data_IF_619500407040
#
_entry.id   IF_619500407040
#
_cell.length_a   1.000
_cell.length_b   1.000
_cell.length_c   1.000
_cell.angle_alpha   90.00
_cell.angle_beta   90.00
_cell.angle_gamma   90.00
#
_symmetry.space_group_name_H-M   'P 1'
#
loop_
_entity.id
_entity.type
_entity.pdbx_description
1 polymer ?
#
# COMPACT_ATOMS: atom_id res chain seq x y z
N UNK A 1 17.49 -4.08 24.24
CA UNK A 1 18.29 -4.61 23.25
C UNK A 1 18.04 -3.41 22.05
N UNK A 2 19.17 -3.32 21.45
CA UNK A 2 19.05 -2.40 20.09
C UNK A 2 19.12 -3.19 18.99
N UNK A 3 18.38 -3.04 18.16
CA UNK A 3 17.89 -3.58 16.83
C UNK A 3 18.10 -2.62 15.53
N UNK A 4 18.55 -3.22 14.32
CA UNK A 4 19.08 -2.22 13.45
C UNK A 4 17.93 -2.70 12.30
N UNK A 5 17.66 -1.66 11.78
CA UNK A 5 16.23 -1.41 11.09
C UNK A 5 17.35 -1.97 9.20
N UNK A 6 17.04 -3.08 9.06
CA UNK A 6 17.68 -3.49 7.15
C UNK A 6 16.84 -3.03 6.26
N UNK A 7 15.64 -3.31 6.55
CA UNK A 7 14.58 -2.84 5.52
C UNK A 7 13.32 -1.87 5.69
N UNK A 8 12.60 -0.90 5.09
CA UNK A 8 11.61 -0.86 5.24
C UNK A 8 10.92 -0.83 3.58
N UNK A 9 9.75 -1.34 3.58
CA UNK A 9 9.08 -1.96 2.77
C UNK A 9 7.55 -2.37 2.94
N UNK A 10 6.89 -2.75 1.69
CA UNK A 10 5.43 -2.85 1.88
C UNK A 10 5.51 -4.01 1.59
N UNK A 11 4.37 -5.13 2.35
CA UNK A 11 4.65 -6.61 2.57
C UNK A 11 2.83 -6.52 3.08
N UNK A 12 2.55 -8.28 2.49
CA UNK A 12 1.13 -8.53 3.05
C UNK A 12 1.16 -9.37 5.03
N UNK A 13 0.42 -8.83 5.48
CA UNK A 13 0.51 -9.16 6.95
C UNK A 13 -0.32 -10.26 7.33
N UNK A 14 0.29 -10.66 8.10
CA UNK A 14 -0.25 -12.98 7.82
C UNK A 14 -1.72 -12.74 8.19
N UNK A 15 -2.45 -11.69 8.89
CA UNK A 15 -4.31 -11.73 9.12
C UNK A 15 -4.78 -10.83 8.31
N UNK A 16 -4.42 -10.40 7.81
CA UNK A 16 -5.06 -9.00 6.78
C UNK A 16 -4.82 -9.68 4.98
N UNK A 17 -5.84 -9.07 4.47
CA UNK A 17 -6.01 -9.44 2.90
C UNK A 17 -5.51 -7.77 2.49
N UNK A 18 -4.05 -7.55 2.75
CA UNK A 18 -3.68 -5.65 2.90
C UNK A 18 -2.02 -6.08 2.75
N UNK A 19 -1.62 -4.70 2.25
CA UNK A 19 0.04 -5.07 1.77
C UNK A 19 0.20 -3.37 3.09
N UNK A 20 0.87 -3.60 3.41
CA UNK A 20 1.27 -2.64 4.66
C UNK A 20 2.62 -2.31 4.92
N UNK A 21 2.89 -1.02 5.26
CA UNK A 21 4.34 -0.95 5.45
C UNK A 21 5.26 -1.29 6.45
N UNK A 22 6.30 -2.36 6.77
CA UNK A 22 6.44 -2.94 7.36
C UNK A 22 8.27 -2.40 7.57
N UNK A 23 8.55 -2.29 8.95
CA UNK A 23 9.92 -2.42 9.07
C UNK A 23 10.57 -4.13 9.15
N UNK A 24 11.57 -4.56 8.50
CA UNK A 24 12.54 -5.11 8.94
C UNK A 24 13.48 -4.85 9.72
N UNK A 25 13.83 -5.57 10.98
CA UNK A 25 14.90 -5.35 11.87
C UNK A 25 16.24 -6.69 12.31
N UNK A 26 17.36 -6.63 12.04
CA UNK A 26 17.90 -7.43 13.01
C UNK A 26 18.12 -7.41 14.27
N UNK A 27 17.75 -8.35 14.99
CA UNK A 27 18.11 -8.20 16.73
C UNK A 27 17.73 -9.36 17.40
N UNK A 28 18.53 -9.55 17.85
CA UNK A 28 18.47 -10.80 19.17
C UNK A 28 17.78 -10.14 20.25
N UNK A 29 15.86 -11.11 20.17
CA UNK A 29 15.44 -10.55 21.03
C UNK A 29 15.46 -12.10 22.00
N UNK A 30 15.41 -11.82 23.18
CA UNK A 30 15.48 -12.84 24.51
C UNK A 30 13.56 -12.88 24.67
N UNK A 31 12.78 -13.46 23.60
CA UNK A 31 11.82 -13.41 23.38
C UNK A 31 10.94 -14.58 24.12
N UNK A 32 9.89 -14.26 24.38
CA UNK A 32 9.06 -15.41 25.71
C UNK A 32 7.93 -15.56 25.43
N UNK A 33 7.02 -16.57 24.89
CA UNK A 33 6.42 -17.01 24.46
C UNK A 33 4.93 -16.51 25.10
N UNK A 34 4.63 -15.86 26.09
CA UNK A 34 3.91 -15.17 25.98
C UNK A 34 3.84 -13.95 26.03
N UNK A 35 4.85 -12.95 25.34
CA UNK A 35 5.12 -11.41 24.91
C UNK A 35 3.56 -10.93 23.67
N UNK A 36 2.97 -10.73 23.80
CA UNK A 36 1.46 -10.52 23.10
C UNK A 36 2.27 -9.38 22.26
N UNK A 37 3.38 -8.45 22.76
CA UNK A 37 3.31 -7.38 21.90
C UNK A 37 4.85 -6.15 22.33
N UNK A 38 5.83 -6.32 21.28
CA UNK A 38 6.63 -5.70 21.95
C UNK A 38 7.04 -3.93 21.14
N UNK A 39 7.24 -3.33 21.89
CA UNK A 39 7.45 -1.86 21.23
C UNK A 39 8.80 -1.77 20.82
N UNK A 40 8.42 -0.91 19.58
CA UNK A 40 9.67 -0.30 18.54
C UNK A 40 9.98 1.41 19.40
N UNK A 41 11.12 1.76 20.37
CA UNK A 41 11.01 2.34 20.73
C UNK A 41 12.42 3.43 20.38
N UNK A 42 12.60 4.86 19.91
CA UNK A 42 13.58 5.88 19.18
C UNK A 42 13.34 6.69 19.93
N UNK A 43 14.36 7.87 20.44
CA UNK A 43 14.42 8.35 21.26
C UNK A 43 12.88 8.53 21.95
N UNK A 44 12.87 8.00 22.95
CA UNK A 44 11.92 7.92 23.85
C UNK A 44 10.09 7.97 23.40
N UNK A 45 10.11 7.46 22.04
CA UNK A 45 9.27 7.86 20.92
C UNK A 45 8.73 6.17 20.26
N UNK A 46 7.60 5.89 20.56
CA UNK A 46 7.12 4.82 19.60
C UNK A 46 7.51 4.69 18.05
N UNK A 47 8.45 3.99 17.51
CA UNK A 47 9.00 3.52 16.47
C UNK A 47 8.11 2.61 15.64
N UNK A 48 7.23 1.76 16.08
CA UNK A 48 6.42 0.71 15.97
C UNK A 48 6.08 -0.57 16.97
N UNK A 49 5.48 -1.46 16.58
CA UNK A 49 5.04 -2.88 17.26
C UNK A 49 5.84 -3.75 16.50
N UNK A 50 5.83 -5.13 17.16
CA UNK A 50 6.35 -6.28 16.90
C UNK A 50 5.19 -7.29 15.64
N UNK A 51 5.32 -7.01 14.60
CA UNK A 51 4.06 -8.43 13.70
C UNK A 51 5.07 -9.89 14.06
N UNK A 52 6.02 -9.71 13.72
CA UNK A 52 6.57 -11.34 13.85
C UNK A 52 8.24 -10.99 14.35
N UNK A 53 8.72 -12.35 14.74
CA UNK A 53 9.86 -12.32 15.14
C UNK A 53 10.51 -14.11 14.69
N UNK A 54 11.74 -14.40 13.95
CA UNK A 54 12.02 -15.50 13.85
C UNK A 54 13.24 -15.51 14.60
N UNK A 55 13.44 -16.16 15.45
CA UNK A 55 14.83 -16.81 16.39
C UNK A 55 15.53 -17.10 15.92
N UNK A 56 15.20 -17.87 14.96
CA UNK A 56 16.91 -18.90 14.17
C UNK A 56 17.63 -17.54 13.25
N UNK A 57 17.16 -16.68 12.66
CA UNK A 57 17.22 -15.88 11.52
C UNK A 57 17.71 -14.13 12.52
N UNK A 58 17.29 -14.76 13.74
CA UNK A 58 17.76 -13.21 14.30
C UNK A 58 16.44 -11.59 13.53
N UNK A 59 15.20 -12.14 12.98
CA UNK A 59 14.50 -11.21 12.39
C UNK A 59 13.32 -10.85 12.76
N UNK A 60 12.93 -9.53 12.52
CA UNK A 60 11.96 -8.94 13.33
C UNK A 60 11.36 -7.84 12.41
N UNK A 61 9.90 -8.32 11.88
CA UNK A 61 9.53 -7.37 11.36
C UNK A 61 8.57 -6.84 12.17
N UNK A 62 8.09 -5.43 11.92
CA UNK A 62 7.11 -4.57 12.62
C UNK A 62 6.25 -3.80 12.51
N UNK A 63 5.51 -3.40 12.68
CA UNK A 63 4.28 -2.37 11.91
C UNK A 63 4.60 -0.87 12.22
N UNK A 64 5.35 -0.21 11.40
CA UNK A 64 5.61 1.29 12.17
C UNK A 64 4.62 2.32 12.60
N UNK A 65 5.03 3.12 13.29
CA UNK A 65 4.19 4.04 14.10
C UNK A 65 3.24 4.83 12.92
N UNK A 66 3.53 4.98 11.61
CA UNK A 66 2.68 5.73 10.79
C UNK A 66 1.44 4.93 10.80
N UNK A 67 1.76 3.59 9.87
CA UNK A 67 0.64 2.70 10.27
C UNK A 67 -0.55 2.38 11.57
N UNK A 68 0.37 2.79 12.33
CA UNK A 68 -0.55 2.84 13.75
C UNK A 68 -1.28 4.06 14.03
N UNK A 69 -0.26 5.10 14.05
CA UNK A 69 -1.05 6.40 13.78
C UNK A 69 -2.43 6.89 12.97
N UNK A 70 -2.43 5.87 11.76
CA UNK A 70 -3.32 6.03 10.31
C UNK A 70 -4.67 5.13 10.64
N UNK A 71 -4.34 4.07 11.68
CA UNK A 71 -5.09 3.52 12.05
C UNK A 71 -6.38 3.87 13.26
N UNK A 72 -5.17 4.12 14.32
CA UNK A 72 -5.82 5.32 15.42
C UNK A 72 -6.36 6.43 15.32
N UNK A 73 -6.09 7.15 14.21
CA UNK A 73 -7.08 8.58 13.76
C UNK A 73 -8.27 8.20 13.24
N UNK A 74 -8.00 7.04 12.15
CA UNK A 74 -9.45 6.45 12.42
C UNK A 74 -10.66 5.69 12.80
N UNK A 75 -10.19 4.71 13.78
CA UNK A 75 -10.63 4.56 14.84
C UNK A 75 -11.03 5.45 15.82
N UNK A 76 -10.60 6.66 16.22
CA UNK A 76 -11.23 7.41 16.70
C UNK A 76 -12.27 8.46 16.37
N UNK A 77 -12.75 8.04 15.11
CA UNK A 77 -14.16 8.53 14.49
C UNK A 77 -14.95 7.92 14.93
N UNK A 78 -16.49 8.66 14.73
CA UNK A 78 -17.83 7.86 15.79
C UNK A 78 -17.87 6.50 14.51
N UNK A 79 -17.31 6.63 13.18
CA UNK A 79 -17.64 5.68 12.01
C UNK A 79 -16.35 5.74 11.70
N UNK A 80 -15.85 3.85 12.29
CA UNK A 80 -14.73 3.70 11.69
C UNK A 80 -14.66 3.16 10.12
N UNK A 81 -14.18 3.58 9.47
CA UNK A 81 -14.24 3.08 8.10
C UNK A 81 -13.00 2.15 7.54
N UNK A 82 -11.84 2.16 8.27
CA UNK A 82 -10.70 0.85 8.23
C UNK A 82 -9.74 1.82 6.84
N UNK A 83 -9.22 0.69 6.45
CA UNK A 83 -8.37 1.05 5.50
C UNK A 83 -8.40 0.74 4.18
N UNK A 84 -8.48 2.02 3.11
CA UNK A 84 -9.02 1.72 2.15
C UNK A 84 -7.97 0.76 0.96
N UNK A 85 -9.04 0.33 0.12
CA UNK A 85 -8.80 -0.63 -1.07
C UNK A 85 -8.20 -0.16 -2.39
N UNK A 86 -7.57 -0.44 -3.03
CA UNK A 86 -7.19 0.20 -4.58
C UNK A 86 -8.47 -0.40 -5.43
N UNK A 87 -8.53 -1.96 -5.39
CA UNK A 87 -10.33 -2.10 -6.27
C UNK A 87 -9.65 -2.67 -7.45
N UNK A 88 -8.09 -2.59 -7.50
CA UNK A 88 -8.22 -3.60 -8.76
C UNK A 88 -6.97 -4.22 -8.51
N UNK A 89 -6.51 -5.46 -10.08
CA UNK A 89 -4.97 -5.88 -10.10
C UNK A 89 -4.13 -4.97 -10.87
N UNK A 90 -3.11 -5.35 -10.88
CA UNK A 90 -2.01 -4.96 -11.70
C UNK A 90 -0.72 -5.76 -12.05
N UNK A 91 0.42 -5.15 -12.99
CA UNK A 91 1.28 -5.34 -13.53
C UNK A 91 2.35 -4.43 -13.94
N UNK A 92 3.62 -4.49 -13.22
CA UNK A 92 4.56 -3.71 -13.90
C UNK A 92 4.57 -3.00 -15.03
N UNK A 93 5.09 -2.33 -15.41
CA UNK A 93 5.31 -1.57 -17.32
C UNK A 93 6.80 -1.63 -17.57
N UNK A 94 7.55 -2.65 -16.79
CA UNK A 94 8.79 -2.61 -17.39
C UNK A 94 9.21 -3.21 -18.78
N UNK A 95 8.03 -4.43 -19.08
CA UNK A 95 8.13 -4.41 -20.59
C UNK A 95 7.94 -3.69 -21.32
N UNK A 96 8.89 -3.07 -22.62
CA UNK A 96 8.26 -2.58 -23.62
C UNK A 96 7.65 -3.19 -24.50
N UNK A 97 7.06 -4.03 -24.88
CA UNK A 97 6.59 -5.29 -25.29
C UNK A 97 4.84 -4.63 -24.89
N UNK A 98 4.57 -4.60 -23.33
CA UNK A 98 3.44 -4.28 -22.87
C UNK A 98 2.69 -3.28 -22.59
N UNK A 99 3.63 -2.00 -22.71
CA UNK A 99 3.66 -0.70 -23.02
C UNK A 99 3.39 -0.20 -24.01
N UNK A 100 3.61 -0.96 -25.00
CA UNK A 100 3.47 -0.69 -26.77
C UNK A 100 2.05 -1.45 -27.31
N UNK A 101 1.43 -2.36 -26.24
CA UNK A 101 0.47 -3.22 -26.45
C UNK A 101 -0.66 -2.51 -25.53
N UNK A 102 -0.24 -1.64 -24.63
CA UNK A 102 -1.28 -0.75 -23.99
C UNK A 102 -1.32 0.46 -24.71
N UNK A 103 -0.64 1.05 -26.21
CA UNK A 103 -0.38 2.26 -26.75
C UNK A 103 0.10 3.56 -26.23
N UNK A 104 1.46 2.78 -25.53
CA UNK A 104 2.20 3.93 -24.72
C UNK A 104 3.58 3.86 -25.70
N UNK A 105 4.24 5.14 -26.12
CA UNK A 105 5.49 5.01 -26.79
C UNK A 105 6.84 5.69 -26.29
N UNK A 106 6.16 6.20 -24.77
CA UNK A 106 7.49 6.70 -24.40
C UNK A 106 8.20 5.66 -22.97
N UNK A 107 9.26 5.81 -22.21
CA UNK A 107 9.49 5.39 -20.94
C UNK A 107 8.72 6.00 -19.79
N UNK A 108 7.96 6.21 -19.77
CA UNK A 108 6.41 6.21 -18.93
C UNK A 108 6.88 5.75 -17.63
N UNK A 109 6.70 6.18 -16.57
CA UNK A 109 6.32 5.37 -15.49
C UNK A 109 5.09 4.72 -15.34
N UNK A 110 4.34 4.11 -14.30
CA UNK A 110 2.60 3.31 -14.21
C UNK A 110 3.01 2.00 -14.22
N UNK A 111 1.81 1.42 -13.75
CA UNK A 111 0.94 0.59 -13.31
C UNK A 111 -0.08 0.13 -14.44
N UNK A 112 0.05 -1.50 -15.11
CA UNK A 112 -1.03 -1.54 -16.29
C UNK A 112 -2.27 -2.70 -15.25
N UNK A 113 -3.31 -2.24 -15.46
CA UNK A 113 -4.49 -2.68 -14.61
C UNK A 113 -5.18 -4.39 -15.53
N UNK A 114 -4.84 -4.71 -15.23
CA UNK A 114 -5.36 -6.14 -15.23
C UNK A 114 -6.53 -7.04 -15.05
N UNK A 115 -7.34 -6.36 -13.63
CA UNK A 115 -8.42 -6.55 -13.36
C UNK A 115 -9.28 -5.75 -12.15
N UNK A 116 -10.10 -5.40 -12.47
CA UNK A 116 -10.97 -4.51 -11.99
C UNK A 116 -11.86 -5.24 -11.18
N UNK A 117 -11.66 -5.21 -9.61
CA UNK A 117 -12.91 -5.67 -8.95
C UNK A 117 -14.30 -5.18 -9.24
N UNK A 118 -15.17 -5.82 -9.09
CA UNK A 118 -16.76 -5.11 -8.87
C UNK A 118 -17.31 -4.77 -8.29
N UNK A 119 -17.96 -3.30 -8.30
CA UNK A 119 -18.71 -2.62 -7.28
C UNK A 119 -17.44 -1.63 -6.46
N UNK A 120 -16.56 -1.71 -6.93
CA UNK A 120 -15.54 -0.65 -6.64
C UNK A 120 -15.40 0.52 -6.64
N UNK A 121 -14.86 1.37 -6.09
CA UNK A 121 -14.80 3.19 -6.14
C UNK A 121 -13.89 3.02 -7.22
N UNK A 122 -12.93 2.26 -7.95
CA UNK A 122 -12.19 2.66 -8.97
C UNK A 122 -13.27 2.50 -10.40
N UNK A 123 -13.91 1.08 -10.48
CA UNK A 123 -14.77 1.04 -11.49
C UNK A 123 -16.37 1.93 -11.62
N UNK A 124 -16.92 2.63 -10.24
CA UNK A 124 -17.76 3.52 -10.65
C UNK A 124 -17.06 4.77 -11.23
N UNK A 125 -15.83 4.95 -10.85
CA UNK A 125 -14.88 5.60 -11.05
C UNK A 125 -14.61 6.24 -12.65
N UNK A 126 -14.87 4.92 -13.36
CA UNK A 126 -14.83 4.63 -15.08
C UNK A 126 -13.10 4.25 -15.31
N UNK A 127 -12.17 3.40 -14.26
CA UNK A 127 -11.22 2.64 -14.45
C UNK A 127 -11.33 1.82 -15.59
N UNK A 128 -10.57 1.14 -16.27
CA UNK A 128 -10.97 0.44 -16.94
C UNK A 128 -9.46 -0.37 -17.13
N UNK A 129 -9.57 -2.14 -17.35
CA UNK A 129 -8.67 -2.66 -18.07
C UNK A 129 -7.86 -2.51 -18.86
N UNK A 130 -6.24 -2.18 -18.64
CA UNK A 130 -6.01 -1.81 -19.80
C UNK A 130 -5.17 -0.70 -19.76
N UNK A 131 -5.82 0.15 -18.89
CA UNK A 131 -5.60 1.64 -18.18
C UNK A 131 -3.94 1.31 -17.95
N UNK A 132 -3.24 2.83 -18.01
CA UNK A 132 -2.00 2.49 -17.18
C UNK A 132 -2.08 3.51 -16.74
N UNK A 133 -2.35 3.70 -14.81
CA UNK A 133 -2.23 4.19 -14.01
C UNK A 133 -0.76 4.70 -13.53
N UNK A 134 -0.54 6.06 -13.91
CA UNK A 134 0.75 7.21 -13.84
C UNK A 134 0.86 8.17 -12.48
N UNK A 135 -0.38 8.26 -11.89
CA UNK A 135 -0.28 8.94 -10.70
C UNK A 135 -1.15 8.84 -9.55
N UNK A 136 -0.91 8.63 -8.76
CA UNK A 136 -1.92 8.65 -7.57
C UNK A 136 -2.09 9.78 -7.07
N UNK A 137 -3.21 10.65 -5.89
CA UNK A 137 -2.92 11.96 -5.68
C UNK A 137 -1.97 12.75 -6.00
N UNK A 138 -1.23 13.35 -5.43
CA UNK A 138 0.25 13.95 -6.28
C UNK A 138 1.58 13.48 -6.02
N UNK A 139 1.66 11.65 -6.42
CA UNK A 139 2.72 11.01 -6.60
C UNK A 139 2.67 10.27 -7.67
N UNK A 140 3.86 10.63 -8.15
CA UNK A 140 3.82 9.82 -9.95
C UNK A 140 4.54 8.49 -9.57
N UNK A 141 4.00 7.88 -10.33
CA UNK A 141 4.21 5.96 -9.99
C UNK A 141 5.47 6.12 -11.35
N UNK A 142 6.43 5.27 -10.59
CA UNK A 142 7.41 4.36 -11.31
C UNK A 142 7.07 3.59 -12.20
N UNK A 143 7.65 2.37 -13.40
CA UNK A 143 7.18 1.39 -13.87
C UNK A 143 6.94 0.45 -13.22
N UNK A 144 7.60 0.09 -11.95
CA UNK A 144 7.17 -0.95 -10.75
C UNK A 144 6.15 -0.78 -9.99
N UNK A 145 5.28 0.36 -10.27
CA UNK A 145 4.43 0.82 -9.40
C UNK A 145 4.78 2.12 -7.84
N UNK A 146 6.03 1.81 -8.10
CA UNK A 146 6.53 2.78 -7.12
C UNK A 146 6.52 4.30 -6.93
N UNK A 147 6.20 5.22 -5.89
CA UNK A 147 6.60 6.63 -5.79
C UNK A 147 7.63 7.03 -4.92
N UNK A 148 7.76 7.81 -4.77
CA UNK A 148 8.86 8.72 -4.64
C UNK A 148 8.56 9.59 -2.99
N UNK A 149 8.76 8.48 -1.80
CA UNK A 149 7.99 8.91 -0.07
C UNK A 149 9.40 9.62 -0.10
N UNK A 150 8.54 11.02 0.63
CA UNK A 150 9.34 11.88 1.50
C UNK A 150 10.55 11.77 2.27
N UNK A 151 9.72 10.37 3.44
CA UNK A 151 10.93 10.37 4.44
C UNK A 151 11.88 9.01 3.91
N UNK A 152 11.06 7.81 3.29
CA UNK A 152 11.09 6.68 3.11
C UNK A 152 11.88 6.19 1.65
N UNK A 153 11.79 6.99 0.67
CA UNK A 153 12.32 7.60 -0.70
C UNK A 153 11.31 6.68 -1.63
N UNK A 154 12.02 5.40 -2.15
CA UNK A 154 10.99 4.26 -2.93
C UNK A 154 10.03 3.61 -2.20
N UNK A 155 9.34 3.52 -2.45
CA UNK A 155 7.74 2.77 -1.96
C UNK A 155 6.99 2.63 -2.64
N UNK A 156 6.41 1.22 -2.92
CA UNK A 156 5.27 1.27 -3.62
C UNK A 156 3.54 1.81 -3.41
N UNK A 157 2.83 2.08 -4.02
CA UNK A 157 1.98 2.85 -4.06
C UNK A 157 0.45 2.51 -3.28
N UNK A 158 0.39 0.93 -2.84
CA UNK A 158 -0.32 0.75 -1.84
C UNK A 158 0.48 1.48 -0.42
N UNK A 159 1.14 1.82 -0.23
CA UNK A 159 1.29 2.33 1.14
C UNK A 159 1.16 4.20 1.35
N UNK A 160 0.25 4.29 0.41
CA UNK A 160 -0.43 5.44 0.23
C UNK A 160 -1.74 5.21 1.20
N UNK A 161 -2.59 4.14 1.30
CA UNK A 161 -3.84 3.42 1.28
C UNK A 161 -3.65 3.64 2.77
N UNK A 162 -2.18 3.28 3.16
CA UNK A 162 -2.10 2.73 4.46
C UNK A 162 -1.39 3.59 5.75
N UNK A 163 -1.03 5.20 5.30
CA UNK A 163 0.02 6.19 5.66
C UNK A 163 -0.91 7.36 5.47
N UNK A 164 -1.88 7.80 4.24
CA UNK A 164 -1.91 8.85 3.97
C UNK A 164 -3.29 8.97 3.58
N UNK A 165 -4.19 8.11 3.02
CA UNK A 165 -5.14 7.90 2.43
C UNK A 165 -6.16 7.49 3.14
N UNK A 166 -7.49 7.95 3.81
CA UNK A 166 -8.62 7.42 3.99
C UNK A 166 -9.62 7.04 3.31
N UNK A 167 -10.25 6.17 4.12
CA UNK A 167 -11.60 5.87 3.08
C UNK A 167 -12.88 6.99 3.38
N UNK A 168 -13.14 7.46 2.26
CA UNK A 168 -13.76 8.80 2.28
C UNK A 168 -13.34 9.88 1.43
N UNK A 169 -11.78 9.46 1.36
CA UNK A 169 -10.79 10.22 0.77
C UNK A 169 -11.14 10.80 -0.83
N UNK A 170 -11.24 12.13 -1.40
CA UNK A 170 -11.50 11.72 -2.73
C UNK A 170 -9.88 12.06 -3.65
N UNK A 171 -9.78 10.55 -4.01
CA UNK A 171 -7.89 11.12 -4.67
C UNK A 171 -7.63 11.12 -6.61
N UNK A 172 -7.56 12.03 -6.80
CA UNK A 172 -7.25 12.08 -8.48
C UNK A 172 -6.37 11.19 -8.65
N UNK A 173 -6.59 10.31 -10.10
CA UNK A 173 -6.05 9.52 -10.63
C UNK A 173 -5.05 9.65 -11.95
N UNK A 174 -3.96 9.76 -12.37
CA UNK A 174 -3.61 10.41 -13.39
C UNK A 174 -3.60 8.65 -14.13
N UNK A 175 -4.03 8.58 -15.93
CA UNK A 175 -3.73 7.45 -16.19
C UNK A 175 -3.86 7.89 -17.78
N UNK A 176 -2.88 6.60 -18.85
CA UNK A 176 -3.05 6.66 -19.92
C UNK A 176 -4.29 5.76 -20.19
N UNK A 177 -4.81 6.32 -21.34
CA UNK A 177 -6.11 4.87 -22.47
C UNK A 177 -5.85 4.88 -23.72
N UNK A 178 -4.89 3.76 -23.95
CA UNK A 178 -4.52 3.33 -25.28
C UNK A 178 -3.43 5.05 -25.95
N UNK A 179 -2.67 5.08 -24.97
CA UNK A 179 -1.70 6.13 -25.12
C UNK A 179 -2.25 7.73 -24.64
N UNK A 180 -3.81 7.79 -24.19
CA UNK A 180 -4.23 9.03 -24.63
C UNK A 180 -3.84 9.55 -22.90
N UNK A 181 -3.72 10.51 -22.13
CA UNK A 181 -3.78 11.11 -20.86
C UNK A 181 -5.31 11.51 -20.23
N UNK A 182 -5.29 10.94 -19.17
CA UNK A 182 -6.95 11.19 -19.03
C UNK A 182 -6.57 11.07 -17.13
N UNK A 183 -7.31 11.87 -16.69
CA UNK A 183 -7.82 11.80 -15.32
C UNK A 183 -8.69 11.10 -14.75
N UNK A 184 -9.18 10.94 -13.52
CA UNK A 184 -10.69 10.73 -12.98
C UNK A 184 -10.11 10.70 -11.14
N UNK A 185 -11.66 10.96 -10.54
CA UNK A 185 -11.60 11.22 -8.85
C UNK A 185 -12.28 10.14 -8.40
N UNK A 186 -10.48 9.26 -7.91
CA UNK A 186 -11.86 8.14 -6.96
C UNK A 186 -11.97 8.59 -5.39
N UNK A 187 -13.63 8.65 -5.25
CA UNK A 187 -13.89 8.30 -3.53
C UNK A 187 -13.09 6.74 -2.73
N UNK A 188 -12.16 6.66 -2.28
CA UNK A 188 -11.60 5.85 -1.64
C UNK A 188 -12.38 5.05 -0.87
N UNK A 189 -12.63 3.82 -1.01
CA UNK A 189 -13.82 2.94 -0.11
C UNK A 189 -12.89 1.79 0.70
N UNK A 190 -13.44 1.48 1.50
CA UNK A 190 -12.78 0.32 2.39
C UNK A 190 -13.04 -1.07 1.69
N UNK A 191 -12.78 -2.31 1.75
CA UNK A 191 -13.26 -3.73 1.31
C UNK A 191 -14.34 -3.79 1.78
N UNK A 192 -15.38 -4.09 1.70
CA UNK A 192 -16.71 -4.76 2.05
C UNK A 192 -16.44 -6.13 2.56
N UNK A 193 -16.43 -6.51 3.67
CA UNK A 193 -16.04 -7.90 3.95
C UNK A 193 -16.81 -9.22 3.53
N UNK A 194 -18.47 -8.35 2.60
CA UNK A 194 -19.42 -8.87 2.01
C UNK A 194 -19.41 -9.52 0.37
N UNK A 195 -17.96 -8.59 -0.17
CA UNK A 195 -17.27 -8.70 -1.58
C UNK A 195 -16.88 -9.99 -1.74
N UNK A 196 -16.79 -11.19 -0.98
CA UNK A 196 -16.42 -12.67 -1.19
C UNK A 196 -17.84 -13.56 -0.88
N UNK A 197 -19.09 -13.12 -0.59
CA UNK A 197 -20.38 -13.99 -0.74
C UNK A 197 -20.44 -14.19 -2.17
N UNK A 198 -20.54 -15.61 -2.35
CA UNK A 198 -20.35 -16.00 -3.66
C UNK A 198 -22.13 -16.55 -3.56
N UNK A 199 -23.05 -15.77 -4.48
CA UNK A 199 -24.54 -15.84 -4.10
C UNK A 199 -24.93 -17.07 -4.89
#
# INVERSE_FOLDING_TARGET
>A
TDGLVTAVQVMHYPVEVGQFLTYRLSIALQYRDNSYTVPLVKNNKLAGLLLRYDPRSQLMDAIPAPVIAHFLNDAAKPNYSGFPTVGFDYFPTRDPQLRKYAGETGNGGGVYVTDIEPGTAVEKAGLQEGDIITAIGNFDLDQNGNYVDPIYKKLEFTNLLTTRVYSGDKVPMKFHRQGKPMQLDVTMEHRSPDAYVIS
#
